data_IF_623433659678
#
_entry.id   IF_623433659678
#
_cell.length_a   1.000
_cell.length_b   1.000
_cell.length_c   1.000
_cell.angle_alpha   90.00
_cell.angle_beta   90.00
_cell.angle_gamma   90.00
#
_symmetry.space_group_name_H-M   'P 1'
#
loop_
_entity.id
_entity.type
_entity.pdbx_description
1 polymer ?
#
# COMPACT_ATOMS: atom_id res chain seq x y z
N UNK A 1 12.50 -3.58 -26.37
CA UNK A 1 12.97 -3.87 -24.65
C UNK A 1 12.73 -2.83 -23.94
N UNK A 2 11.25 -3.49 -23.51
CA UNK A 2 10.88 -2.42 -22.60
C UNK A 2 11.81 -2.43 -21.03
N UNK A 3 11.82 -1.45 -20.56
CA UNK A 3 12.52 -0.78 -18.98
C UNK A 3 11.39 -0.84 -17.99
N UNK A 4 12.22 -2.20 -17.60
CA UNK A 4 11.56 -1.95 -15.33
C UNK A 4 12.47 -1.03 -14.95
N UNK A 5 11.82 0.10 -14.54
CA UNK A 5 12.86 1.07 -13.11
C UNK A 5 12.15 0.47 -12.42
N UNK A 6 13.15 1.16 -11.25
CA UNK A 6 12.40 0.74 -9.69
C UNK A 6 12.78 2.19 -8.87
N UNK A 7 12.29 2.84 -8.26
CA UNK A 7 12.05 3.97 -7.67
C UNK A 7 12.40 3.62 -6.27
N UNK A 8 13.28 4.02 -5.65
CA UNK A 8 13.55 4.17 -3.94
C UNK A 8 14.20 5.29 -3.19
N UNK A 9 13.75 5.54 -2.14
CA UNK A 9 14.24 6.58 -1.71
C UNK A 9 15.71 6.09 -0.83
N UNK A 10 16.96 6.65 -0.30
CA UNK A 10 18.15 6.60 -0.03
C UNK A 10 17.86 6.81 1.05
N UNK A 11 17.36 7.48 2.05
CA UNK A 11 16.96 8.36 3.71
C UNK A 11 15.93 7.46 4.05
N UNK A 12 15.52 8.66 4.92
CA UNK A 12 14.11 8.08 5.78
C UNK A 12 12.79 8.21 5.31
N UNK A 13 12.76 9.02 3.55
CA UNK A 13 11.34 9.39 3.65
C UNK A 13 11.47 10.36 2.47
N UNK A 14 10.30 11.10 1.88
CA UNK A 14 10.25 12.03 1.91
C UNK A 14 10.93 12.67 0.91
N UNK A 15 12.04 12.42 0.04
CA UNK A 15 13.22 12.68 -0.89
C UNK A 15 12.64 13.01 -1.62
N UNK A 16 11.28 13.45 -2.21
CA UNK A 16 10.92 13.90 -3.71
C UNK A 16 10.54 12.55 -4.55
N UNK A 17 10.58 11.42 -4.24
CA UNK A 17 10.00 10.54 -4.91
C UNK A 17 8.88 10.79 -5.86
N UNK A 18 7.66 11.15 -5.52
CA UNK A 18 7.01 11.38 -6.62
C UNK A 18 7.12 12.35 -7.62
N UNK A 19 7.49 13.07 -7.25
CA UNK A 19 7.87 14.27 -8.43
C UNK A 19 8.76 13.62 -9.77
N UNK A 20 9.69 12.52 -8.94
CA UNK A 20 10.81 12.10 -10.21
C UNK A 20 9.33 10.89 -10.67
N UNK A 21 8.66 10.34 -9.97
CA UNK A 21 7.89 9.37 -10.60
C UNK A 21 6.87 10.18 -11.74
N UNK A 22 6.33 11.21 -11.49
CA UNK A 22 5.65 12.04 -12.05
C UNK A 22 6.32 12.75 -13.45
N UNK A 23 7.98 12.73 -13.52
CA UNK A 23 8.81 13.30 -14.59
C UNK A 23 8.66 12.03 -15.24
N UNK A 24 8.58 10.53 -15.29
CA UNK A 24 9.02 9.68 -15.76
C UNK A 24 7.86 8.87 -16.07
N UNK A 25 6.58 9.54 -15.74
CA UNK A 25 5.36 8.72 -16.26
C UNK A 25 4.31 8.79 -17.65
N UNK A 26 5.65 10.08 -18.20
CA UNK A 26 5.13 10.14 -19.40
C UNK A 26 5.56 9.12 -20.43
N UNK A 27 6.73 8.68 -20.21
CA UNK A 27 7.32 7.46 -20.73
C UNK A 27 7.07 5.88 -20.14
N UNK A 28 6.27 5.77 -19.75
CA UNK A 28 5.77 4.10 -19.05
C UNK A 28 4.73 4.13 -19.53
N UNK A 29 3.94 2.52 -19.20
CA UNK A 29 2.59 2.18 -19.83
C UNK A 29 2.28 1.65 -18.24
N UNK A 30 2.80 1.48 -17.33
CA UNK A 30 2.36 1.40 -16.09
C UNK A 30 3.38 2.15 -15.18
N UNK A 31 2.26 2.38 -13.74
CA UNK A 31 3.26 2.33 -12.31
C UNK A 31 2.74 1.64 -11.47
N UNK A 32 3.53 0.89 -11.10
CA UNK A 32 3.50 -0.36 -9.90
C UNK A 32 3.71 -0.03 -8.35
N UNK A 33 2.83 0.44 -7.37
CA UNK A 33 3.55 0.42 -5.95
C UNK A 33 3.69 -0.74 -5.48
N UNK A 34 4.59 -1.34 -4.98
CA UNK A 34 4.87 -2.46 -4.38
C UNK A 34 5.19 -2.84 -2.88
N UNK A 35 4.75 -1.69 -1.82
CA UNK A 35 4.80 -1.85 -0.23
C UNK A 35 3.92 -0.75 0.01
N UNK A 36 4.09 -0.88 1.09
CA UNK A 36 3.63 -0.09 2.23
C UNK A 36 2.11 -0.18 2.20
N UNK A 37 1.69 1.37 2.96
CA UNK A 37 0.12 1.39 2.52
C UNK A 37 -0.40 2.75 2.45
N UNK A 38 -1.18 2.93 2.84
CA UNK A 38 -1.52 4.92 2.81
C UNK A 38 -0.54 5.50 3.92
N UNK A 39 0.32 4.63 4.68
CA UNK A 39 1.47 5.78 5.29
C UNK A 39 2.30 6.50 4.46
N UNK A 40 2.31 5.99 3.19
CA UNK A 40 2.92 7.11 2.38
C UNK A 40 2.10 8.45 1.81
N UNK A 41 2.70 9.62 1.42
CA UNK A 41 2.19 10.30 0.84
C UNK A 41 3.39 11.15 -0.29
N UNK A 42 2.47 10.96 -1.25
CA UNK A 42 3.24 11.76 -2.10
C UNK A 42 2.68 12.95 -2.83
N UNK A 43 3.07 14.48 -3.00
CA UNK A 43 3.12 15.30 -3.89
C UNK A 43 2.94 15.06 -4.94
N UNK A 44 2.13 15.39 -5.58
CA UNK A 44 1.91 15.27 -7.62
C UNK A 44 1.66 17.14 -7.96
N UNK A 45 1.88 17.57 -8.75
CA UNK A 45 1.63 19.02 -9.40
C UNK A 45 1.25 18.46 -10.71
N UNK A 46 0.22 18.98 -11.37
CA UNK A 46 0.33 18.87 -12.96
C UNK A 46 -0.86 19.91 -12.72
N UNK A 47 -0.05 20.88 -13.87
CA UNK A 47 -1.05 22.14 -14.39
C UNK A 47 -1.00 23.00 -13.13
N UNK A 48 -0.10 22.97 -12.40
CA UNK A 48 0.12 23.98 -10.71
C UNK A 48 -1.54 23.64 -9.69
N UNK A 49 -1.74 22.47 -10.20
CA UNK A 49 -2.84 21.67 -8.75
C UNK A 49 -2.13 21.01 -8.11
N UNK A 50 -1.98 20.86 -6.67
CA UNK A 50 -1.64 19.92 -5.98
C UNK A 50 -2.50 18.81 -5.51
N UNK A 51 -1.80 17.53 -6.03
CA UNK A 51 -2.57 16.61 -5.34
C UNK A 51 -1.90 15.44 -4.89
N UNK A 52 -2.25 15.41 -3.12
CA UNK A 52 -1.54 14.45 -2.58
C UNK A 52 -2.10 12.85 -2.33
N UNK A 53 -1.04 11.86 -2.82
CA UNK A 53 -1.25 10.66 -3.18
C UNK A 53 -0.65 9.89 -1.90
N UNK A 54 -1.64 8.49 -1.85
CA UNK A 54 -1.07 8.05 -0.28
C UNK A 54 -1.11 6.23 -1.01
N UNK A 55 -1.92 5.78 -1.31
CA UNK A 55 -2.80 4.29 -1.80
C UNK A 55 -2.33 4.16 -3.49
N UNK A 56 -2.54 5.17 -4.09
CA UNK A 56 -2.86 5.03 -5.65
C UNK A 56 -1.55 5.23 -6.24
N UNK A 57 -0.97 5.02 -6.82
CA UNK A 57 0.38 4.98 -7.58
C UNK A 57 0.21 6.46 -8.43
N UNK A 58 1.15 7.21 -8.18
CA UNK A 58 1.51 8.70 -8.72
C UNK A 58 1.12 8.89 -10.14
N UNK A 59 1.05 7.93 -11.21
CA UNK A 59 0.76 7.77 -12.64
C UNK A 59 -0.57 8.10 -12.74
N UNK A 60 -1.98 7.53 -11.88
CA UNK A 60 -3.41 8.10 -12.19
C UNK A 60 -3.45 8.82 -12.91
N UNK A 61 -2.80 10.10 -12.75
CA UNK A 61 -3.13 11.39 -13.22
C UNK A 61 -2.96 11.41 -14.56
N UNK A 62 -2.16 10.39 -15.12
CA UNK A 62 -1.66 10.15 -16.89
C UNK A 62 -2.60 9.20 -17.76
N UNK A 63 -2.82 9.61 -18.64
CA UNK A 63 -3.87 9.00 -19.62
C UNK A 63 -4.19 7.51 -20.20
N UNK A 64 -2.95 7.15 -20.42
CA UNK A 64 -1.96 6.19 -20.91
C UNK A 64 -1.67 5.16 -20.13
N UNK A 65 -1.06 5.45 -18.84
CA UNK A 65 -0.42 4.81 -17.64
C UNK A 65 -1.37 3.89 -17.01
N UNK A 66 -1.40 2.65 -16.64
CA UNK A 66 -2.14 2.09 -16.39
C UNK A 66 -1.42 2.13 -14.55
N UNK A 67 -2.21 1.89 -13.62
CA UNK A 67 -1.95 2.19 -12.15
C UNK A 67 -2.10 0.68 -11.02
N UNK A 68 -1.17 0.06 -10.93
CA UNK A 68 -1.18 -1.68 -10.28
C UNK A 68 -1.02 -1.10 -9.11
N UNK A 69 -1.40 -1.84 -8.02
CA UNK A 69 -1.20 -2.12 -6.37
C UNK A 69 -0.79 -3.30 -6.46
N UNK A 70 0.47 -3.89 -6.03
CA UNK A 70 1.64 -5.32 -5.78
C UNK A 70 1.14 -5.59 -4.57
N UNK A 71 0.93 -6.62 -4.72
CA UNK A 71 0.62 -8.13 -3.45
C UNK A 71 1.37 -7.78 -1.90
N UNK A 72 2.48 -6.61 -2.40
CA UNK A 72 3.53 -6.19 -1.42
C UNK A 72 2.27 -5.35 -0.64
N UNK A 73 1.68 -4.72 -0.94
CA UNK A 73 0.79 -3.69 -0.15
C UNK A 73 -0.24 -3.60 0.47
N UNK A 74 0.12 -3.24 2.01
CA UNK A 74 -0.82 -3.35 2.51
C UNK A 74 -2.34 -2.29 2.42
N UNK A 75 -3.44 -2.94 2.20
CA UNK A 75 -4.48 -1.87 1.54
C UNK A 75 -5.66 -1.62 2.81
N UNK A 76 -5.92 -0.21 3.28
CA UNK A 76 -6.95 0.16 3.52
C UNK A 76 -7.97 0.55 1.99
N UNK A 77 -9.49 -0.24 2.82
CA UNK A 77 -10.17 0.10 1.94
C UNK A 77 -11.05 1.28 2.34
N UNK A 78 -11.58 1.81 3.31
CA UNK A 78 -11.80 3.39 3.57
C UNK A 78 -11.07 4.21 2.70
N UNK A 79 -9.43 4.44 3.19
CA UNK A 79 -8.59 4.98 2.63
C UNK A 79 -8.47 5.38 1.05
N UNK A 80 -8.42 4.28 0.67
CA UNK A 80 -8.88 3.88 -1.05
C UNK A 80 -9.71 4.61 -1.36
N UNK A 81 -10.93 4.43 -0.81
CA UNK A 81 -12.25 4.97 -1.67
C UNK A 81 -12.16 6.48 -1.60
N UNK A 82 -12.21 6.78 -0.42
CA UNK A 82 -11.69 8.19 -0.22
C UNK A 82 -10.83 8.95 -1.21
N UNK A 83 -9.10 8.40 -1.57
CA UNK A 83 -8.70 8.72 -2.37
C UNK A 83 -9.17 8.61 -3.67
N UNK A 84 -10.00 7.76 -4.22
CA UNK A 84 -10.68 7.76 -5.59
C UNK A 84 -11.79 8.46 -5.79
N UNK A 85 -12.25 8.76 -4.52
CA UNK A 85 -13.42 9.56 -4.89
C UNK A 85 -12.75 11.06 -4.96
N UNK A 86 -12.06 11.36 -4.35
CA UNK A 86 -11.39 12.75 -4.50
C UNK A 86 -10.66 13.07 -5.78
N UNK A 87 -10.39 11.88 -6.17
CA UNK A 87 -9.37 12.30 -7.80
C UNK A 87 -10.72 12.35 -8.54
N UNK A 88 -11.67 11.70 -8.41
CA UNK A 88 -13.16 11.45 -9.51
C UNK A 88 -13.45 13.11 -9.34
N UNK A 89 -13.65 13.37 -8.36
CA UNK A 89 -14.27 14.77 -7.99
C UNK A 89 -13.47 15.57 -8.58
N UNK A 90 -12.83 15.04 -8.80
CA UNK A 90 -11.15 16.26 -10.09
C UNK A 90 -11.25 16.02 -11.95
N UNK A 91 -11.81 15.21 -12.10
CA UNK A 91 -12.25 14.50 -13.45
C UNK A 91 -11.16 13.29 -13.39
N UNK A 92 -10.18 12.84 -12.93
CA UNK A 92 -9.48 12.08 -12.91
C UNK A 92 -10.26 10.79 -12.86
N UNK A 93 -10.52 10.05 -13.99
CA UNK A 93 -11.28 8.18 -13.71
C UNK A 93 -10.43 7.19 -12.96
N UNK A 94 -10.00 7.48 -11.92
CA UNK A 94 -9.56 6.21 -10.97
C UNK A 94 -9.61 5.12 -11.27
N UNK A 95 -10.71 4.70 -10.93
CA UNK A 95 -11.23 3.18 -11.10
C UNK A 95 -11.45 2.96 -11.95
N UNK A 96 -11.43 3.18 -13.79
CA UNK A 96 -10.84 3.02 -15.15
C UNK A 96 -9.25 2.95 -14.97
N UNK A 97 -8.31 3.20 -14.57
CA UNK A 97 -6.97 3.59 -14.36
C UNK A 97 -6.07 1.98 -13.02
N UNK A 98 -6.87 2.06 -12.06
CA UNK A 98 -6.51 1.04 -10.49
C UNK A 98 -6.96 -0.09 -11.47
N UNK A 99 -5.83 -0.86 -11.19
CA UNK A 99 -5.81 -2.06 -11.05
C UNK A 99 -5.32 -2.36 -9.16
N UNK A 100 -5.89 -3.77 -8.37
CA UNK A 100 -5.75 -4.07 -7.10
C UNK A 100 -4.98 -5.47 -7.39
N UNK A 101 -4.02 -5.57 -6.63
CA UNK A 101 -3.97 -7.55 -6.77
C UNK A 101 -4.91 -7.54 -5.31
N UNK A 102 -5.40 -8.95 -5.72
CA UNK A 102 -6.39 -9.79 -4.82
C UNK A 102 -5.80 -10.61 -3.94
N UNK A 103 -4.34 -10.64 -3.38
CA UNK A 103 -3.65 -10.87 -2.77
C UNK A 103 -3.34 -9.86 -1.24
N UNK A 104 -3.57 -8.74 -1.98
CA UNK A 104 -2.99 -7.67 -0.56
C UNK A 104 -3.79 -7.83 0.62
N UNK A 105 -3.01 -7.82 1.66
CA UNK A 105 -3.65 -7.99 3.06
C UNK A 105 -4.56 -6.33 3.19
N UNK A 106 -5.66 -6.52 3.87
CA UNK A 106 -6.62 -5.23 4.70
C UNK A 106 -5.49 -4.98 5.62
N UNK A 107 -6.03 -3.81 5.56
CA UNK A 107 -6.43 -2.79 7.18
C UNK A 107 -7.56 -3.07 7.17
N UNK A 108 -7.75 -3.30 8.16
CA UNK A 108 -8.91 -3.26 9.06
C UNK A 108 -9.04 -2.52 10.23
N UNK A 109 -9.90 -1.94 10.89
CA UNK A 109 -10.04 -1.38 12.18
C UNK A 109 -9.34 -1.60 13.16
N UNK A 110 -9.45 -2.60 13.55
CA UNK A 110 -8.52 -3.29 14.30
C UNK A 110 -7.05 -2.89 14.84
N UNK A 111 -6.83 -2.97 12.81
CA UNK A 111 -5.29 -2.43 12.75
C UNK A 111 -5.23 -1.40 13.65
N UNK A 112 -5.57 -0.80 13.21
CA UNK A 112 -5.65 1.20 13.75
C UNK A 112 -5.83 1.41 15.34
N UNK A 113 -6.61 0.08 15.87
CA UNK A 113 -6.61 0.62 17.52
C UNK A 113 -5.76 -0.08 17.63
N UNK A 114 -5.07 -1.30 17.06
CA UNK A 114 -4.05 -1.94 17.82
C UNK A 114 -2.68 -1.36 17.73
N UNK A 115 -2.62 -0.71 16.32
CA UNK A 115 -1.78 0.07 16.32
C UNK A 115 -1.27 1.56 17.17
N UNK A 116 -2.72 2.66 17.41
CA UNK A 116 -2.76 3.30 18.35
C UNK A 116 -2.52 2.89 19.86
N UNK A 117 -2.94 1.40 20.06
CA UNK A 117 -2.72 0.63 21.65
C UNK A 117 -1.08 0.92 21.46
N UNK A 118 -0.35 0.04 20.75
CA UNK A 118 1.10 0.18 21.06
C UNK A 118 1.81 1.46 21.37
N UNK A 119 1.32 2.43 20.39
CA UNK A 119 2.45 3.82 20.68
C UNK A 119 1.87 4.22 22.05
N UNK A 120 0.76 4.11 22.52
CA UNK A 120 0.15 4.55 23.77
C UNK A 120 1.20 3.79 25.14
N UNK A 121 1.20 2.43 24.49
CA UNK A 121 1.66 1.65 26.36
C UNK A 121 3.14 1.63 25.79
N UNK A 122 3.93 2.15 24.95
CA UNK A 122 5.32 2.56 24.12
C UNK A 122 6.19 3.68 25.13
N UNK A 123 5.26 4.88 25.49
CA UNK A 123 5.11 6.20 25.82
C UNK A 123 6.43 6.74 25.51
N UNK A 124 7.52 6.78 26.49
CA UNK A 124 8.80 7.36 25.68
C UNK A 124 9.72 6.60 24.33
N UNK A 125 9.20 5.54 24.35
CA UNK A 125 9.87 4.66 23.69
C UNK A 125 8.53 4.45 22.18
N UNK A 126 7.67 5.04 21.81
CA UNK A 126 6.91 4.68 20.70
C UNK A 126 8.26 4.93 19.60
N UNK A 127 7.45 4.44 18.70
CA UNK A 127 8.19 4.68 17.32
C UNK A 127 8.17 5.82 16.48
N UNK A 128 6.65 6.34 16.59
CA UNK A 128 5.98 7.76 15.32
C UNK A 128 5.52 7.14 14.86
N UNK A 129 4.53 5.80 14.72
CA UNK A 129 3.90 5.17 13.57
C UNK A 129 3.21 6.83 13.11
N UNK A 130 2.71 5.91 11.91
CA UNK A 130 1.00 6.77 10.92
C UNK A 130 0.12 6.72 12.40
N UNK A 131 0.35 5.63 12.91
CA UNK A 131 -1.78 5.42 13.14
C UNK A 131 -2.16 4.80 12.68
N UNK A 132 -1.86 4.27 11.20
CA UNK A 132 -2.91 4.05 10.03
C UNK A 132 -3.09 2.41 10.65
N UNK A 133 -2.17 1.92 10.80
CA UNK A 133 -2.58 0.07 11.28
C UNK A 133 -1.57 -0.58 9.80
N UNK A 134 -0.37 -0.15 9.67
CA UNK A 134 0.46 -0.67 8.47
C UNK A 134 1.21 -1.75 9.44
N UNK A 135 2.16 -1.87 10.40
CA UNK A 135 2.81 -2.55 11.32
C UNK A 135 1.31 -3.64 11.64
N UNK A 136 0.88 -3.60 12.59
CA UNK A 136 -0.67 -4.38 12.51
C UNK A 136 -0.67 -5.53 11.48
N UNK A 137 -1.44 -4.73 10.18
CA UNK A 137 -1.26 -5.64 9.01
C UNK A 137 -0.48 -6.10 8.88
N UNK A 138 0.66 -5.42 8.52
CA UNK A 138 2.23 -6.70 8.36
C UNK A 138 2.18 -7.56 9.32
N UNK A 139 2.12 -7.53 10.73
CA UNK A 139 1.76 -8.99 11.30
C UNK A 139 0.81 -9.92 10.99
N UNK A 140 -0.30 -9.45 10.96
CA UNK A 140 -1.15 -10.47 10.69
C UNK A 140 -0.99 -11.39 9.11
N UNK A 141 -0.43 -10.36 8.55
CA UNK A 141 0.42 -10.79 7.08
C UNK A 141 1.32 -11.98 7.30
N UNK A 142 2.01 -11.58 8.18
CA UNK A 142 3.60 -12.94 8.81
C UNK A 142 3.06 -13.51 9.49
N UNK A 143 1.79 -13.76 10.28
CA UNK A 143 1.09 -14.69 11.36
C UNK A 143 0.33 -15.49 10.68
N UNK A 144 0.28 -15.19 9.23
CA UNK A 144 -1.11 -16.10 8.28
C UNK A 144 -2.14 -16.26 8.71
N UNK A 145 -2.87 -14.63 8.99
CA UNK A 145 -4.18 -14.48 9.94
C UNK A 145 -4.86 -13.46 9.01
N UNK A 146 -4.38 -12.61 8.26
CA UNK A 146 -4.72 -11.34 7.43
C UNK A 146 -5.91 -11.80 6.72
N UNK A 147 -6.46 -10.86 6.85
CA UNK A 147 -7.66 -10.78 5.11
C UNK A 147 -6.81 -10.11 4.58
N UNK A 148 -7.61 -10.74 3.05
CA UNK A 148 -6.79 -10.49 1.86
C UNK A 148 -8.15 -9.76 1.08
N UNK A 149 -7.86 -9.01 -0.18
CA UNK A 149 -8.56 -8.59 -1.08
C UNK A 149 -9.80 -9.12 -1.54
N UNK A 150 -8.93 -10.59 -2.06
CA UNK A 150 -9.67 -11.46 -2.68
C UNK A 150 -10.71 -12.06 -1.46
N UNK A 151 -10.55 -11.92 -0.16
CA UNK A 151 -11.59 -12.21 1.33
C UNK A 151 -12.84 -10.99 0.97
N UNK A 152 -12.92 -10.55 0.49
CA UNK A 152 -13.70 -8.97 0.09
C UNK A 152 -14.87 -9.93 -0.84
N UNK A 153 -14.23 -10.45 -1.69
CA UNK A 153 -15.02 -10.93 -2.89
C UNK A 153 -16.40 -12.19 -2.09
N UNK A 154 -15.92 -12.77 -1.39
CA UNK A 154 -16.85 -13.73 -0.31
C UNK A 154 -16.93 -13.07 0.44
N UNK A 155 -18.77 -12.87 1.03
CA UNK A 155 -19.22 -12.65 2.18
C UNK A 155 -18.83 -13.35 3.88
N UNK A 156 -19.45 -14.65 2.76
CA UNK A 156 -19.23 -15.72 4.10
C UNK A 156 -17.64 -15.99 4.46
N UNK A 157 -16.92 -16.10 3.50
CA UNK A 157 -15.35 -16.27 3.89
C UNK A 157 -14.64 -14.97 4.51
N UNK A 158 -15.10 -13.47 3.87
CA UNK A 158 -14.81 -12.48 4.82
C UNK A 158 -15.06 -12.86 6.33
N UNK A 159 -16.57 -13.00 6.43
CA UNK A 159 -16.92 -12.61 7.73
C UNK A 159 -16.83 -14.05 8.77
N UNK A 160 -16.45 -15.30 8.32
CA UNK A 160 -15.65 -16.20 9.44
C UNK A 160 -14.02 -15.71 9.51
N UNK A 161 -13.57 -15.30 8.59
CA UNK A 161 -12.04 -15.09 8.90
C UNK A 161 -11.86 -13.64 9.76
N UNK A 162 -13.14 -12.55 9.68
CA UNK A 162 -12.84 -11.82 10.48
C UNK A 162 -13.31 -12.33 11.89
N UNK A 163 -14.61 -12.93 12.07
CA UNK A 163 -14.71 -13.38 13.45
C UNK A 163 -13.62 -14.31 14.35
N UNK A 164 -12.53 -15.14 13.63
CA UNK A 164 -11.50 -15.54 14.41
C UNK A 164 -10.57 -14.12 14.56
N UNK A 165 -10.64 -13.47 13.54
CA UNK A 165 -9.22 -13.13 14.05
C UNK A 165 -9.67 -11.40 14.56
N UNK A 166 -10.59 -10.69 14.60
CA UNK A 166 -11.43 -9.79 15.31
C UNK A 166 -11.61 -10.87 16.87
N UNK A 167 -11.19 -11.91 17.32
CA UNK A 167 -11.68 -12.09 18.87
C UNK A 167 -10.45 -12.16 18.98
N UNK A 168 -9.24 -12.27 18.66
CA UNK A 168 -7.89 -12.22 19.18
C UNK A 168 -8.08 -10.78 18.92
N UNK A 169 -8.07 -10.05 18.24
CA UNK A 169 -7.33 -8.39 18.67
C UNK A 169 -8.39 -7.80 19.64
N UNK A 170 -9.58 -8.53 19.84
CA UNK A 170 -10.59 -7.99 20.86
C UNK A 170 -9.80 -8.25 21.74
N UNK A 171 -9.75 -9.53 22.07
CA UNK A 171 -8.88 -9.73 23.61
C UNK A 171 -7.53 -9.06 23.85
N UNK A 172 -7.00 -9.00 23.17
CA UNK A 172 -5.33 -8.52 23.33
C UNK A 172 -5.53 -6.79 23.87
N UNK A 173 -6.39 -6.19 22.54
CA UNK A 173 -7.02 -4.79 22.94
C UNK A 173 -7.84 -4.42 24.72
N UNK A 174 -8.66 -5.37 25.03
CA UNK A 174 -8.84 -5.23 25.93
C UNK A 174 -8.61 -5.51 27.09
N UNK A 175 -7.71 -6.70 27.52
CA UNK A 175 -6.97 -7.44 28.25
C UNK A 175 -5.72 -6.79 28.60
N UNK A 176 -5.15 -6.40 27.49
CA UNK A 176 -3.37 -6.67 28.03
C UNK A 176 -3.63 -4.84 27.63
N UNK A 177 -3.59 -4.11 26.50
CA UNK A 177 -4.21 -2.41 25.72
C UNK A 177 -4.95 -1.82 26.96
N UNK A 178 -5.91 -2.15 27.59
CA UNK A 178 -7.53 -1.55 28.16
C UNK A 178 -7.99 -0.83 27.34
N UNK A 179 -8.10 -0.57 26.34
CA UNK A 179 -8.61 -0.44 25.19
C UNK A 179 -10.03 -0.79 24.69
N UNK A 180 -11.04 -0.02 23.97
CA UNK A 180 -11.95 -0.21 23.32
C UNK A 180 -12.23 -1.79 22.72
N UNK A 181 -13.04 -2.50 22.75
CA UNK A 181 -13.29 -3.43 21.83
C UNK A 181 -14.23 -3.09 20.71
N UNK A 182 -13.86 -3.62 19.80
CA UNK A 182 -14.57 -3.25 18.27
C UNK A 182 -15.78 -4.48 18.01
N UNK A 183 -16.73 -3.85 16.99
CA UNK A 183 -17.90 -4.57 16.91
C UNK A 183 -17.71 -5.39 15.67
N UNK A 184 -18.17 -6.41 15.55
CA UNK A 184 -17.88 -7.50 14.14
C UNK A 184 -18.74 -6.80 13.67
N UNK A 185 -20.09 -6.89 13.82
CA UNK A 185 -21.11 -6.36 12.76
C UNK A 185 -20.77 -5.12 11.84
N UNK A 186 -20.75 -4.35 12.60
CA UNK A 186 -19.96 -2.92 12.02
C UNK A 186 -18.84 -2.93 11.00
N UNK A 187 -17.71 -3.67 11.66
CA UNK A 187 -16.51 -3.85 10.65
C UNK A 187 -17.49 -4.43 9.05
N UNK A 188 -18.26 -5.34 9.25
CA UNK A 188 -18.30 -6.57 8.37
C UNK A 188 -18.93 -5.49 7.36
N UNK A 189 -20.65 -5.13 7.94
CA UNK A 189 -21.41 -4.33 6.71
C UNK A 189 -20.62 -3.09 6.18
N UNK A 190 -19.69 -2.69 6.71
CA UNK A 190 -18.45 -1.03 6.32
C UNK A 190 -18.19 -2.09 5.35
N UNK A 191 -17.60 -2.98 5.52
CA UNK A 191 -16.56 -3.77 4.38
C UNK A 191 -17.54 -4.48 3.07
N UNK A 192 -18.23 -4.87 3.69
CA UNK A 192 -19.18 -5.23 2.54
C UNK A 192 -19.66 -4.03 1.73
N UNK A 193 -19.94 -3.16 2.51
CA UNK A 193 -20.26 -1.93 1.12
C UNK A 193 -19.20 -1.44 0.46
N UNK A 194 -17.81 -1.24 0.83
CA UNK A 194 -16.30 -1.11 0.29
C UNK A 194 -16.25 -2.15 -0.87
N UNK A 195 -16.60 -3.53 -0.58
CA UNK A 195 -16.39 -4.62 -1.44
C UNK A 195 -17.35 -4.53 -2.82
N UNK A 196 -18.11 -3.86 -2.66
CA UNK A 196 -19.14 -3.14 -3.98
C UNK A 196 -18.47 -2.07 -4.91
N UNK A 197 -17.63 -1.46 -4.31
CA UNK A 197 -16.97 -0.60 -5.10
C UNK A 197 -15.28 -1.20 -5.54
N UNK A 198 -14.99 -1.80 -4.46
CA UNK A 198 -13.07 -2.09 -5.33
C UNK A 198 -13.47 -3.37 -5.95
N UNK A 199 -14.65 -4.32 -6.43
CA UNK A 199 -14.46 -5.07 -7.06
C UNK A 199 -14.32 -5.07 -8.35
N UNK A 200 -14.54 -3.98 -8.95
CA UNK A 200 -13.96 -3.47 -10.16
C UNK A 200 -12.87 -3.49 -10.51
N UNK A 201 -11.86 -3.08 -9.76
CA UNK A 201 -10.39 -3.03 -9.53
C UNK A 201 -9.69 -4.36 -9.27
N UNK A 202 -10.16 -5.30 -8.90
CA UNK A 202 -9.95 -6.42 -8.60
C UNK A 202 -9.05 -7.09 -10.01
N UNK A 203 -7.67 -7.17 -9.82
CA UNK A 203 -7.21 -7.96 -10.81
C UNK A 203 -5.48 -8.82 -10.24
N UNK A 204 -5.55 -9.84 -11.34
CA UNK A 204 -3.96 -10.94 -11.17
C UNK A 204 -3.07 -9.44 -11.85
N UNK A 205 -2.92 -8.96 -10.73
CA UNK A 205 -1.36 -8.14 -10.64
C UNK A 205 -0.43 -8.89 -11.39
N UNK A 206 -0.02 -9.70 -10.88
CA UNK A 206 1.30 -10.46 -11.38
C UNK A 206 1.46 -10.75 -12.91
N UNK A 207 -0.03 -11.46 -13.00
CA UNK A 207 -0.41 -12.17 -14.61
C UNK A 207 -0.03 -10.92 -15.45
N UNK A 208 -0.88 -9.64 -14.95
CA UNK A 208 -0.37 -8.14 -16.22
C UNK A 208 0.79 -7.71 -15.86
N UNK A 209 1.40 -7.83 -14.76
CA UNK A 209 3.30 -7.70 -15.10
C UNK A 209 4.05 -8.39 -15.96
N UNK A 210 3.02 -9.87 -16.19
CA UNK A 210 4.58 -10.63 -16.33
C UNK A 210 3.62 -10.61 -18.15
N UNK A 211 2.62 -10.45 -18.24
CA UNK A 211 2.12 -10.20 -19.75
C UNK A 211 2.47 -8.77 -20.34
N UNK A 212 2.81 -7.58 -19.33
CA UNK A 212 3.28 -5.99 -19.99
C UNK A 212 5.05 -6.68 -20.11
N UNK A 213 5.56 -7.08 -19.42
CA UNK A 213 6.91 -7.68 -19.50
C UNK A 213 7.16 -8.37 -21.03
N UNK A 214 6.43 -9.39 -21.59
CA UNK A 214 6.25 -10.53 -22.88
C UNK A 214 6.18 -9.55 -23.72
N UNK A 215 5.43 -8.30 -23.20
CA UNK A 215 4.78 -7.15 -24.59
C UNK A 215 6.38 -6.13 -24.85
N UNK A 216 7.55 -6.36 -24.38
CA UNK A 216 8.29 -5.10 -23.86
C UNK A 216 7.94 -3.79 -23.31
N UNK A 217 6.67 -3.87 -22.71
CA UNK A 217 6.50 -2.50 -21.97
C UNK A 217 7.74 -2.26 -20.81
N UNK A 218 7.08 -0.53 -21.04
CA UNK A 218 8.07 0.01 -19.96
C UNK A 218 7.20 0.24 -18.39
N UNK A 219 7.52 -0.38 -17.52
CA UNK A 219 7.27 -0.18 -16.39
C UNK A 219 8.07 1.17 -15.13
N UNK A 220 7.22 1.45 -14.39
CA UNK A 220 7.90 2.22 -13.05
C UNK A 220 7.18 1.42 -11.80
N UNK A 221 8.39 1.19 -10.97
CA UNK A 221 8.02 0.32 -9.62
C UNK A 221 8.24 1.74 -8.43
N UNK A 222 7.32 2.04 -8.24
CA UNK A 222 7.09 3.28 -7.00
C UNK A 222 7.17 2.69 -5.56
N UNK A 223 8.31 2.93 -5.01
CA UNK A 223 8.68 3.07 -3.63
C UNK A 223 7.81 4.03 -3.00
N UNK A 224 7.68 3.59 -1.44
CA UNK A 224 7.32 4.27 -0.98
C UNK A 224 8.39 4.52 0.73
N UNK A 225 8.42 5.39 1.05
CA UNK A 225 9.12 5.44 2.35
C UNK A 225 10.79 5.22 1.76
N UNK A 226 12.15 5.07 2.52
CA UNK A 226 13.14 5.43 1.83
C UNK A 226 14.18 4.08 3.10
N UNK A 227 14.97 3.68 2.71
CA UNK A 227 16.19 2.63 2.82
C UNK A 227 16.14 2.28 4.07
N UNK A 228 16.07 3.25 4.77
CA UNK A 228 16.53 3.72 6.01
C UNK A 228 15.91 3.32 6.92
N UNK A 229 14.33 3.17 6.76
CA UNK A 229 12.81 2.81 7.15
C UNK A 229 12.61 1.33 6.57
N UNK A 230 13.59 1.00 6.29
CA UNK A 230 13.43 -0.63 5.77
C UNK A 230 13.36 -1.39 7.12
N UNK A 231 12.44 -2.60 7.56
CA UNK A 231 12.58 -3.36 8.19
C UNK A 231 13.58 -4.23 9.06
N UNK A 232 14.32 -4.81 7.56
CA UNK A 232 15.67 -5.21 7.69
C UNK A 232 17.17 -4.34 7.66
N UNK A 233 16.78 -3.43 7.48
CA UNK A 233 18.09 -2.77 6.49
C UNK A 233 18.15 -1.33 7.37
N UNK A 234 17.05 -1.09 7.71
CA UNK A 234 16.90 0.71 8.68
C UNK A 234 17.53 0.34 9.98
N UNK A 235 16.73 1.78 10.80
CA UNK A 235 16.92 2.27 12.15
C UNK A 235 16.10 1.40 12.92
N UNK A 236 16.44 -0.37 12.83
CA UNK A 236 15.26 -0.67 14.08
C UNK A 236 15.84 -0.77 15.47
N UNK A 237 14.50 -0.14 15.79
CA UNK A 237 13.02 -0.48 15.74
C UNK A 237 12.62 0.73 15.16
N UNK A 238 13.38 1.65 14.84
CA UNK A 238 12.51 2.97 14.01
C UNK A 238 12.45 2.84 13.06
N UNK A 239 11.78 1.82 12.27
CA UNK A 239 11.32 1.54 10.61
C UNK A 239 10.01 1.33 10.30
N UNK A 240 9.70 1.17 9.19
CA UNK A 240 8.25 0.92 8.85
C UNK A 240 8.32 -0.66 8.79
N UNK A 241 7.62 -1.33 8.50
CA UNK A 241 7.45 -3.07 8.97
C UNK A 241 7.22 -3.53 7.58
N UNK A 242 7.36 -2.99 6.40
CA UNK A 242 7.76 -2.99 4.91
C UNK A 242 8.86 -3.12 4.42
N UNK A 243 9.84 -3.88 3.67
CA UNK A 243 11.05 -3.63 3.02
C UNK A 243 10.81 -2.26 2.11
N UNK A 244 11.71 -1.54 2.06
CA UNK A 244 11.62 -0.67 1.31
C UNK A 244 12.51 -0.08 0.15
N UNK A 245 13.70 -1.44 0.13
CA UNK A 245 14.69 -1.99 -0.92
C UNK A 245 14.21 -2.21 -2.21
N UNK A 246 14.82 -1.87 -3.19
CA UNK A 246 14.80 -2.31 -4.04
C UNK A 246 14.30 -3.86 -4.42
N UNK A 247 14.68 -4.62 -3.96
CA UNK A 247 14.35 -6.16 -3.87
C UNK A 247 13.31 -6.73 -3.84
N UNK A 248 12.45 -5.66 -2.86
CA UNK A 248 10.87 -5.92 -2.08
C UNK A 248 10.06 -5.64 -4.02
N UNK A 249 10.65 -4.94 -4.75
CA UNK A 249 10.05 -4.84 -6.02
C UNK A 249 9.45 -5.70 -6.72
N UNK A 250 10.47 -6.73 -6.67
CA UNK A 250 9.83 -8.20 -6.99
C UNK A 250 8.88 -8.89 -6.44
N UNK A 251 8.95 -9.48 -4.56
CA UNK A 251 8.41 -10.07 -3.70
C UNK A 251 6.82 -9.70 -3.72
N UNK A 252 6.96 -7.66 -3.82
CA UNK A 252 5.77 -6.99 -3.51
C UNK A 252 4.90 -7.24 -4.68
N UNK A 253 4.92 -7.61 -6.36
CA UNK A 253 4.81 -7.79 -7.33
C UNK A 253 4.30 -9.07 -8.05
N UNK A 254 5.43 -9.90 -7.59
CA UNK A 254 5.51 -11.38 -8.19
C UNK A 254 6.55 -11.06 -9.48
N UNK A 255 6.86 -10.15 -9.59
CA UNK A 255 7.95 -9.94 -10.51
C UNK A 255 9.57 -10.18 -10.48
N UNK A 256 9.92 -11.29 -11.75
CA UNK A 256 11.15 -11.72 -11.64
C UNK A 256 12.29 -10.61 -11.31
N UNK A 257 13.54 -10.94 -10.17
CA UNK A 257 14.70 -10.22 -9.86
C UNK A 257 15.18 -9.82 -11.00
N UNK A 258 15.24 -10.52 -12.16
CA UNK A 258 16.08 -10.42 -13.85
C UNK A 258 14.87 -8.90 -14.31
N UNK A 259 14.26 -9.07 -13.69
CA UNK A 259 13.19 -8.15 -14.96
C UNK A 259 13.22 -6.53 -14.92
N UNK A 260 14.00 -6.67 -13.08
CA UNK A 260 14.74 -5.17 -13.20
C UNK A 260 15.81 -4.47 -13.15
N UNK A 261 15.18 -3.79 -14.08
CA UNK A 261 16.51 -2.77 -15.68
C UNK A 261 17.60 -1.78 -14.92
N UNK A 262 16.97 -1.27 -13.52
CA UNK A 262 17.44 0.05 -13.10
C UNK A 262 16.95 0.36 -11.86
N UNK A 263 18.19 0.67 -11.12
CA UNK A 263 17.63 0.81 -9.85
C UNK A 263 17.68 2.26 -9.74
N UNK A 264 16.76 3.55 -9.82
CA UNK A 264 16.96 4.94 -9.26
C UNK A 264 16.71 4.99 -7.78
N UNK A 265 17.74 5.12 -7.36
CA UNK A 265 17.97 5.65 -5.79
C UNK A 265 17.59 7.86 -5.58
N UNK A 266 16.32 7.75 -4.66
CA UNK A 266 16.59 9.39 -4.69
C UNK A 266 17.22 9.69 -3.53
N UNK A 267 17.82 10.97 -3.62
CA UNK A 267 18.46 11.42 -2.20
C UNK A 267 18.06 12.72 -2.29
N UNK A 268 17.65 13.94 -0.97
CA UNK A 268 17.48 15.05 -1.11
C UNK A 268 19.25 15.43 -0.51
N UNK A 269 18.99 17.07 -0.89
CA UNK A 269 20.54 17.36 -0.31
C UNK A 269 20.96 17.38 0.99
N UNK A 270 20.06 17.01 1.69
CA UNK A 270 20.08 17.45 3.37
C UNK A 270 19.25 16.03 4.15
N UNK A 271 19.24 15.89 5.37
CA UNK A 271 19.15 14.89 5.82
C UNK A 271 18.46 15.52 7.62
#
# INVERSE_FOLDING_TARGET
MGRSVIIIGTQWGDEGKGKVVDMLTDRVDAVVRFQGGHNAGHTVVIDGEKTVLHLIPSGILRDNVSCLIGNGVVVSPAALIEEIEMLESKGVPARERLLISEACPLILPYHVSLDAARERASGTKAIGTTGRGIGPAYEDKAARRALRVADLLHRERFASKLGETLDYHNFVLANYYRAERLDFQRILDEHMAFAEMIKVMVADVAEIIYGMHEADLNMLFEGAQGTLLDIDHGTYPYVTSSNTTAGFGSTGTGSGPRWMNYVLGITKAYT
#
